data_IF_177820839316
#
_entry.id   IF_177820839316
#
_cell.length_a   1.000
_cell.length_b   1.000
_cell.length_c   1.000
_cell.angle_alpha   90.00
_cell.angle_beta   90.00
_cell.angle_gamma   90.00
#
_symmetry.space_group_name_H-M   'P 1'
#
loop_
_entity.id
_entity.type
_entity.pdbx_description
1 polymer ?
#
# COMPACT_ATOMS: atom_id res chain seq x y z
N UNK A 1 -7.36 8.81 23.17
CA UNK A 1 -7.66 10.10 22.02
C UNK A 1 -7.34 9.23 21.01
N UNK A 2 -8.64 9.64 19.66
CA UNK A 2 -8.67 9.05 19.06
C UNK A 2 -7.71 9.43 18.24
N UNK A 3 -6.53 8.63 17.39
CA UNK A 3 -5.59 9.31 16.34
C UNK A 3 -6.27 9.70 14.82
N UNK A 4 -6.26 10.96 14.19
CA UNK A 4 -6.44 11.17 13.16
C UNK A 4 -6.29 9.93 11.94
N UNK A 5 -7.04 9.25 11.10
CA UNK A 5 -6.17 8.28 10.25
C UNK A 5 -7.03 8.68 8.74
N UNK A 6 -6.02 8.89 7.75
CA UNK A 6 -6.69 9.25 6.38
C UNK A 6 -5.81 8.08 5.31
N UNK A 7 -6.86 7.59 5.15
CA UNK A 7 -6.78 6.65 3.66
C UNK A 7 -6.91 6.95 2.59
N UNK A 8 -5.85 7.32 1.23
CA UNK A 8 -5.50 7.80 0.25
C UNK A 8 -5.96 6.95 -0.91
N UNK A 9 -7.19 6.75 -1.50
CA UNK A 9 -7.24 5.41 -2.56
C UNK A 9 -7.33 5.86 -4.05
N UNK A 10 -6.98 4.86 -4.78
CA UNK A 10 -7.17 5.26 -6.07
C UNK A 10 -6.19 4.55 -7.30
N UNK A 11 -6.24 4.20 -8.34
CA UNK A 11 -5.39 3.88 -9.30
C UNK A 11 -4.14 3.82 -9.36
N UNK A 12 -3.36 2.92 -10.10
CA UNK A 12 -1.63 2.55 -9.87
C UNK A 12 -1.39 3.96 -11.20
N UNK A 13 -0.30 4.94 -10.96
CA UNK A 13 0.06 5.78 -10.90
C UNK A 13 -0.31 7.19 -11.31
N UNK A 14 -1.59 7.42 -10.53
CA UNK A 14 -2.60 8.76 -10.02
C UNK A 14 -2.05 9.59 -8.98
N UNK A 15 -0.89 9.23 -8.80
CA UNK A 15 -0.21 10.25 -7.60
C UNK A 15 0.00 9.90 -6.13
N UNK A 16 -0.67 9.01 -5.73
CA UNK A 16 -1.27 8.44 -4.25
C UNK A 16 -0.39 9.11 -3.10
N UNK A 17 0.99 8.25 -4.09
CA UNK A 17 1.95 8.29 -2.55
C UNK A 17 3.05 9.82 -2.77
N UNK A 18 3.07 10.81 -3.84
CA UNK A 18 3.29 11.77 -3.62
C UNK A 18 2.07 13.11 -2.75
N UNK A 19 0.71 12.38 -2.73
CA UNK A 19 0.02 13.02 -2.30
C UNK A 19 -0.18 12.87 -0.39
N UNK A 20 0.32 11.29 -0.61
CA UNK A 20 0.00 11.10 1.27
C UNK A 20 1.25 11.64 1.49
N UNK A 21 2.65 11.64 0.77
CA UNK A 21 4.04 12.32 1.41
C UNK A 21 3.52 14.15 1.56
N UNK A 22 3.19 14.32 0.82
CA UNK A 22 2.51 16.23 0.89
C UNK A 22 1.78 16.75 2.09
N UNK A 23 0.81 15.19 2.47
CA UNK A 23 -0.34 16.00 3.58
C UNK A 23 0.46 15.72 4.71
N UNK A 24 1.60 14.09 4.45
CA UNK A 24 2.29 14.12 6.34
C UNK A 24 2.91 15.14 6.55
N UNK A 25 3.62 15.57 5.55
CA UNK A 25 4.40 17.28 5.74
C UNK A 25 3.60 17.97 6.00
N UNK A 26 2.41 18.30 5.49
CA UNK A 26 1.45 19.87 6.13
C UNK A 26 0.77 19.10 7.08
N UNK A 27 -0.04 18.49 7.48
CA UNK A 27 -0.32 18.09 8.64
C UNK A 27 0.96 17.52 9.70
N UNK A 28 1.63 17.03 9.53
CA UNK A 28 2.93 16.77 11.08
C UNK A 28 2.03 14.99 11.17
N UNK A 29 1.31 14.32 10.05
CA UNK A 29 0.95 12.54 10.72
C UNK A 29 2.38 11.82 10.04
N UNK A 30 2.03 10.74 10.51
CA UNK A 30 3.11 9.74 10.52
C UNK A 30 2.69 9.36 8.91
N UNK A 31 3.45 8.86 8.04
CA UNK A 31 3.14 8.40 6.48
C UNK A 31 3.56 6.79 6.68
N UNK A 32 2.52 6.11 6.55
CA UNK A 32 2.56 4.56 6.47
C UNK A 32 2.55 4.73 4.72
N UNK A 33 3.37 3.92 4.55
CA UNK A 33 3.79 3.32 2.96
C UNK A 33 3.56 2.19 2.63
N UNK A 34 2.89 1.98 1.14
CA UNK A 34 3.13 0.16 0.88
C UNK A 34 3.85 -0.20 0.63
N UNK A 35 4.18 -1.17 1.00
CA UNK A 35 5.53 -2.31 0.52
C UNK A 35 5.48 -3.02 -0.62
N UNK A 36 5.71 -2.62 -1.73
CA UNK A 36 5.50 -3.15 -2.87
C UNK A 36 7.13 -4.15 -3.34
N UNK A 37 7.90 -3.31 -3.35
CA UNK A 37 9.28 -4.13 -3.88
C UNK A 37 9.58 -5.31 -2.72
N UNK A 38 8.94 -5.25 -2.00
CA UNK A 38 9.21 -6.83 -1.01
C UNK A 38 8.61 -7.75 -1.31
N UNK A 39 7.37 -7.95 -2.23
CA UNK A 39 6.49 -8.38 -2.40
C UNK A 39 6.81 -9.80 -3.29
N UNK A 40 7.42 -10.93 -3.29
CA UNK A 40 8.18 -11.46 -4.16
C UNK A 40 7.31 -12.02 -5.13
N UNK A 41 6.23 -12.16 -5.34
CA UNK A 41 5.08 -12.43 -6.16
C UNK A 41 5.01 -11.90 -7.05
N UNK A 42 5.45 -10.12 -6.85
CA UNK A 42 4.75 -9.21 -7.63
C UNK A 42 5.01 -8.94 -9.47
N UNK A 43 6.35 -9.79 -9.49
CA UNK A 43 6.64 -9.66 -10.83
C UNK A 43 6.10 -11.12 -11.70
N UNK A 44 6.30 -11.90 -10.75
CA UNK A 44 5.33 -13.26 -11.48
C UNK A 44 3.75 -12.99 -11.87
N UNK A 45 3.36 -12.01 -10.76
CA UNK A 45 1.64 -11.50 -11.40
C UNK A 45 1.93 -11.01 -12.84
N UNK A 46 2.82 -10.50 -12.88
CA UNK A 46 2.67 -9.39 -14.03
C UNK A 46 2.93 -10.32 -14.93
N UNK A 47 3.75 -11.68 -15.06
CA UNK A 47 3.69 -12.87 -16.18
C UNK A 47 2.70 -13.51 -16.76
N UNK A 48 2.38 -14.44 -15.04
CA UNK A 48 0.67 -15.15 -15.24
C UNK A 48 -0.11 -14.48 -14.09
N UNK A 49 -1.09 -13.62 -14.70
CA UNK A 49 -2.28 -13.26 -13.06
C UNK A 49 -3.14 -14.15 -13.28
N UNK A 50 -3.62 -15.40 -13.73
CA UNK A 50 -4.54 -16.14 -13.13
C UNK A 50 -3.86 -16.85 -11.75
N UNK A 51 -2.58 -17.46 -12.08
CA UNK A 51 -2.05 -18.16 -11.35
C UNK A 51 -1.19 -17.54 -10.31
N UNK A 52 -1.05 -16.16 -10.32
CA UNK A 52 -0.05 -15.99 -8.91
C UNK A 52 -0.96 -14.80 -8.54
N UNK A 53 -2.18 -14.31 -8.24
CA UNK A 53 -3.60 -13.20 -7.97
C UNK A 53 -3.69 -13.71 -6.49
N UNK A 54 -3.71 -15.10 -6.09
CA UNK A 54 -4.34 -14.75 -4.95
C UNK A 54 -2.63 -14.67 -3.97
N UNK A 55 -1.43 -15.39 -4.21
CA UNK A 55 -0.35 -14.91 -3.17
C UNK A 55 -0.14 -13.51 -3.32
N UNK A 56 0.03 -12.76 -4.61
CA UNK A 56 0.03 -11.23 -4.40
C UNK A 56 -1.01 -10.68 -4.17
N UNK A 57 -2.18 -11.01 -3.80
CA UNK A 57 -3.07 -10.27 -3.12
C UNK A 57 -3.02 -10.83 -1.74
N UNK A 58 -2.35 -11.78 -0.97
CA UNK A 58 -2.77 -12.09 0.17
C UNK A 58 -1.62 -11.46 0.98
N UNK A 59 -0.36 -11.63 0.23
CA UNK A 59 1.19 -10.22 0.64
C UNK A 59 0.39 -9.05 0.97
N UNK A 60 -0.98 -8.75 -0.02
CA UNK A 60 -0.41 -7.22 0.52
C UNK A 60 -1.91 -7.13 1.54
N UNK A 61 -2.92 -8.29 1.29
CA UNK A 61 -3.36 -7.81 2.76
C UNK A 61 -2.69 -8.56 4.01
N UNK A 62 -1.36 -9.30 4.21
CA UNK A 62 -1.15 -9.48 5.69
C UNK A 62 -0.37 -8.25 5.60
N UNK A 63 0.07 -8.10 4.70
CA UNK A 63 1.30 -6.59 5.02
C UNK A 63 0.25 -5.48 5.78
N UNK A 64 -0.75 -5.24 5.14
CA UNK A 64 -1.46 -3.69 5.95
C UNK A 64 -2.40 -4.44 6.92
N UNK A 65 -2.44 -5.42 7.34
CA UNK A 65 -2.64 -5.98 8.58
C UNK A 65 -2.00 -5.73 9.84
N UNK A 66 -0.84 -6.44 9.37
CA UNK A 66 0.60 -5.57 10.35
C UNK A 66 0.61 -4.32 10.42
N UNK A 67 0.47 -3.98 9.38
CA UNK A 67 0.56 -2.29 9.40
C UNK A 67 -0.07 -1.46 10.38
N UNK A 68 -1.52 -2.03 10.79
CA UNK A 68 -2.56 -1.08 11.28
C UNK A 68 -2.71 -1.86 12.46
N UNK A 69 -2.12 -2.95 13.11
CA UNK A 69 -2.15 -3.34 14.54
C UNK A 69 -0.78 -3.24 15.60
#
# INVERSE_FOLDING_TARGET
MNKPFIAIEGPIGVGKSSLAHKLSQTLNYYEEREIVDENPFLSDFYDDIEKWSFQTEMFFLCNRYKQIR
#
